data_IF_898257020555
#
_entry.id   IF_898257020555
#
_cell.length_a   1.000
_cell.length_b   1.000
_cell.length_c   1.000
_cell.angle_alpha   90.00
_cell.angle_beta   90.00
_cell.angle_gamma   90.00
#
_symmetry.space_group_name_H-M   'P 1'
#
loop_
_entity.id
_entity.type
_entity.pdbx_description
1 polymer ?
#
# COMPACT_ATOMS: atom_id res chain seq x y z
N UNK A 1 -21.78 -12.42 6.99
CA UNK A 1 -21.81 -12.51 5.20
C UNK A 1 -20.69 -11.76 4.59
N UNK A 2 -19.97 -12.40 3.77
CA UNK A 2 -18.86 -11.95 3.27
C UNK A 2 -19.07 -11.47 2.28
N UNK A 3 -18.97 -9.99 1.33
CA UNK A 3 -19.01 -9.46 0.63
C UNK A 3 -18.34 -9.17 0.12
N UNK A 4 -17.32 -9.54 -0.84
CA UNK A 4 -16.31 -8.90 -1.58
C UNK A 4 -16.89 -8.51 -3.15
N UNK A 5 -17.26 -6.87 -3.25
CA UNK A 5 -17.64 -6.17 -4.48
C UNK A 5 -16.71 -5.88 -5.36
N UNK A 6 -16.23 -6.54 -6.65
CA UNK A 6 -15.35 -6.20 -7.81
C UNK A 6 -16.58 -4.67 -8.42
N UNK A 7 -16.43 -3.74 -8.58
CA UNK A 7 -17.11 -2.37 -9.03
C UNK A 7 -17.07 -2.75 -10.32
N UNK A 8 -18.06 -3.22 -11.22
CA UNK A 8 -17.91 -2.73 -13.05
C UNK A 8 -18.94 -1.68 -13.39
N UNK A 9 -18.00 -0.74 -13.65
CA UNK A 9 -18.24 0.60 -13.75
C UNK A 9 -19.08 0.54 -15.48
N UNK A 10 -20.03 1.26 -15.50
CA UNK A 10 -20.87 1.71 -16.78
C UNK A 10 -20.14 3.20 -17.13
N UNK A 11 -19.29 3.40 -18.47
CA UNK A 11 -19.03 4.49 -18.45
C UNK A 11 -19.95 5.49 -19.03
N UNK A 12 -19.91 6.87 -18.89
CA UNK A 12 -20.53 8.02 -19.93
C UNK A 12 -19.15 8.69 -19.55
N UNK A 13 -18.60 8.62 -20.92
CA UNK A 13 -17.11 9.90 -20.62
C UNK A 13 -17.01 10.97 -21.20
N UNK A 14 -16.82 11.90 -20.02
CA UNK A 14 -16.19 13.13 -20.25
C UNK A 14 -14.69 12.94 -19.29
N UNK A 15 -13.71 12.77 -20.64
CA UNK A 15 -12.15 12.63 -20.62
C UNK A 15 -11.35 13.32 -19.75
N UNK A 16 -11.95 13.72 -18.46
CA UNK A 16 -10.39 14.19 -17.74
C UNK A 16 -9.53 13.54 -17.94
N UNK A 17 -8.44 14.59 -18.29
CA UNK A 17 -7.18 13.98 -18.23
C UNK A 17 -6.50 13.52 -16.86
N UNK A 18 -6.05 12.67 -16.65
CA UNK A 18 -5.31 12.04 -15.66
C UNK A 18 -4.28 12.61 -14.81
N UNK A 19 -4.16 13.59 -14.10
CA UNK A 19 -3.14 14.27 -13.31
C UNK A 19 -1.99 13.58 -13.28
N UNK A 20 -0.67 13.52 -13.53
CA UNK A 20 0.53 12.93 -13.69
C UNK A 20 1.06 13.60 -11.86
N UNK A 21 1.50 12.04 -11.56
CA UNK A 21 2.32 12.45 -10.01
C UNK A 21 2.99 13.82 -9.87
N UNK A 22 4.11 13.94 -10.94
CA UNK A 22 4.81 14.81 -10.79
C UNK A 22 4.47 16.32 -10.79
N UNK A 23 3.04 16.61 -11.65
CA UNK A 23 1.90 17.21 -11.53
C UNK A 23 1.65 17.88 -9.87
N UNK A 24 1.12 16.68 -9.74
CA UNK A 24 0.39 17.16 -8.54
C UNK A 24 1.36 17.08 -7.06
N UNK A 25 2.52 16.59 -7.27
CA UNK A 25 3.24 17.16 -6.41
C UNK A 25 4.21 18.57 -6.61
N UNK A 26 4.01 19.09 -7.45
CA UNK A 26 4.36 20.18 -7.95
C UNK A 26 2.95 21.49 -7.45
N UNK A 27 2.00 20.93 -7.57
CA UNK A 27 0.62 22.07 -7.41
C UNK A 27 0.55 21.70 -5.74
N UNK A 28 1.22 20.47 -5.00
CA UNK A 28 1.06 20.76 -3.66
C UNK A 28 2.24 20.57 -2.45
N UNK A 29 2.90 20.71 -3.63
CA UNK A 29 4.60 20.71 -2.53
C UNK A 29 4.85 22.09 -1.44
N UNK A 30 4.12 23.23 -1.97
CA UNK A 30 4.15 24.27 -1.11
C UNK A 30 3.47 24.35 0.21
N UNK A 31 2.49 23.97 -0.20
CA UNK A 31 1.55 24.00 1.01
C UNK A 31 2.27 22.62 1.77
N UNK A 32 2.69 21.76 1.56
CA UNK A 32 3.03 20.43 2.07
C UNK A 32 4.45 20.92 3.19
N UNK A 33 4.74 21.85 2.70
CA UNK A 33 6.28 22.22 3.36
C UNK A 33 6.17 23.45 4.27
N UNK A 34 4.70 23.96 4.17
CA UNK A 34 4.42 25.29 5.20
C UNK A 34 4.02 24.67 6.13
N UNK A 35 2.61 23.40 6.22
CA UNK A 35 2.56 22.41 6.93
C UNK A 35 3.68 21.67 7.90
N UNK A 36 4.50 21.99 6.97
CA UNK A 36 6.03 20.38 7.61
C UNK A 36 6.31 21.37 9.22
N UNK A 37 6.66 22.79 8.27
CA UNK A 37 7.39 24.23 8.94
C UNK A 37 6.56 24.33 10.09
N UNK A 38 5.23 24.05 9.92
CA UNK A 38 4.41 24.85 11.28
C UNK A 38 4.27 23.58 12.38
N UNK A 39 3.96 22.26 11.70
CA UNK A 39 3.45 21.30 12.62
C UNK A 39 4.13 20.36 12.67
N UNK A 40 5.80 20.06 12.38
CA UNK A 40 6.57 19.47 12.50
C UNK A 40 6.43 18.00 12.20
N UNK A 41 5.82 17.77 11.04
CA UNK A 41 5.33 16.45 10.39
C UNK A 41 6.57 16.76 9.14
N UNK A 42 6.85 15.63 8.72
CA UNK A 42 8.21 15.55 7.60
C UNK A 42 7.07 16.20 6.24
N UNK A 43 7.37 17.01 5.01
CA UNK A 43 6.68 17.37 3.70
C UNK A 43 6.15 16.04 2.91
N UNK A 44 7.44 15.22 3.04
CA UNK A 44 7.84 14.13 2.42
C UNK A 44 6.44 13.21 2.57
N UNK A 45 6.01 13.15 4.05
CA UNK A 45 5.30 12.24 4.39
C UNK A 45 3.68 12.44 3.69
N UNK A 46 3.42 14.04 4.45
CA UNK A 46 2.46 14.73 4.06
C UNK A 46 1.70 14.23 2.53
N UNK A 47 2.78 14.24 1.42
CA UNK A 47 2.47 14.56 0.14
C UNK A 47 2.38 12.74 0.19
N UNK A 48 3.47 11.35 0.57
CA UNK A 48 3.24 10.43 0.01
C UNK A 48 2.16 10.09 0.47
N UNK A 49 1.50 10.18 2.02
CA UNK A 49 0.04 9.83 2.49
C UNK A 49 -1.16 10.52 1.32
N UNK A 50 -0.88 12.12 1.40
CA UNK A 50 -1.75 11.95 -0.02
C UNK A 50 -1.76 11.71 -1.45
N UNK A 51 -0.39 11.47 -2.20
CA UNK A 51 -0.43 10.81 -3.04
C UNK A 51 -0.89 9.25 -3.18
N UNK A 52 -0.62 8.46 -1.57
CA UNK A 52 -1.39 7.02 -2.49
C UNK A 52 -2.74 6.83 -1.82
N UNK A 53 -3.16 7.74 -1.03
CA UNK A 53 -4.81 7.87 -0.68
C UNK A 53 -5.59 8.08 -1.71
N UNK A 54 -5.24 9.08 -2.34
CA UNK A 54 -6.08 10.11 -3.38
C UNK A 54 -5.67 9.81 -4.87
N UNK A 55 -4.48 8.36 -4.95
CA UNK A 55 -4.18 8.00 -6.67
C UNK A 55 -3.95 9.33 -7.20
N UNK A 56 -2.62 10.60 -6.38
CA UNK A 56 -2.29 11.77 -6.87
C UNK A 56 -3.36 12.23 -7.20
N UNK A 57 -4.76 12.63 -6.63
CA UNK A 57 -5.68 13.44 -7.42
C UNK A 57 -6.96 12.51 -8.18
N UNK A 58 -6.03 11.24 -8.53
CA UNK A 58 -7.02 10.84 -9.65
C UNK A 58 -8.52 9.84 -9.36
N UNK A 59 -8.32 9.54 -7.93
CA UNK A 59 -9.82 8.87 -7.36
C UNK A 59 -10.86 10.13 -7.35
N UNK A 60 -11.58 8.95 -7.37
CA UNK A 60 -13.12 9.60 -7.08
C UNK A 60 -13.33 10.38 -5.92
N UNK A 61 -12.98 9.95 -4.94
CA UNK A 61 -13.12 10.84 -3.75
C UNK A 61 -12.21 12.00 -3.80
N UNK A 62 -11.09 12.03 -3.93
CA UNK A 62 -10.75 13.15 -4.21
C UNK A 62 -11.22 14.25 -5.20
N UNK A 63 -11.33 13.79 -6.38
CA UNK A 63 -12.72 14.85 -7.37
C UNK A 63 -13.15 15.55 -7.03
N UNK A 64 -14.20 14.36 -6.17
CA UNK A 64 -15.48 14.97 -6.05
C UNK A 64 -16.13 15.76 -4.58
N UNK A 65 -14.90 15.18 -3.82
CA UNK A 65 -14.99 15.65 -2.35
C UNK A 65 -13.74 16.81 -1.61
N UNK A 66 -12.20 16.74 -2.48
CA UNK A 66 -11.24 17.10 -2.66
C UNK A 66 -10.73 16.04 -0.91
N UNK A 67 -10.86 15.12 -1.11
CA UNK A 67 -10.44 14.59 0.30
C UNK A 67 -9.09 13.86 0.06
N UNK A 68 -8.01 13.66 0.07
CA UNK A 68 -6.91 13.76 -0.65
C UNK A 68 -6.38 12.68 0.58
N UNK A 69 -6.78 12.25 1.44
CA UNK A 69 -6.18 11.34 3.04
C UNK A 69 -7.24 10.14 3.29
N UNK A 70 -8.35 9.85 2.31
CA UNK A 70 -9.23 9.24 2.28
C UNK A 70 -10.07 9.09 4.44
N UNK A 71 -10.01 10.65 4.83
CA UNK A 71 -10.76 11.19 6.36
C UNK A 71 -12.19 10.50 5.85
N UNK A 72 -12.58 9.75 6.69
CA UNK A 72 -14.02 9.34 6.69
C UNK A 72 -14.80 10.58 7.86
N UNK A 73 -15.76 11.28 7.56
CA UNK A 73 -16.69 11.95 8.44
C UNK A 73 -18.09 12.50 7.48
N UNK A 74 -18.97 13.54 8.12
CA UNK A 74 -19.67 14.72 7.56
C UNK A 74 -19.45 14.57 5.82
N UNK A 75 -20.89 14.51 4.86
CA UNK A 75 -20.32 14.17 3.80
C UNK A 75 -21.69 14.98 3.38
N UNK A 76 -21.68 16.21 2.67
CA UNK A 76 -22.98 16.66 2.42
C UNK A 76 -23.25 16.77 0.35
N UNK A 77 -22.15 16.14 0.12
CA UNK A 77 -22.18 16.20 -1.50
C UNK A 77 -23.21 14.96 -2.51
N UNK A 78 -23.43 16.10 -3.32
CA UNK A 78 -24.68 15.51 -3.41
C UNK A 78 -23.92 14.76 -5.21
N UNK A 79 -23.43 15.04 -5.74
CA UNK A 79 -22.71 14.05 -7.05
C UNK A 79 -22.09 12.75 -6.23
N UNK A 80 -21.58 12.17 -5.61
CA UNK A 80 -21.44 11.30 -4.71
C UNK A 80 -21.67 10.73 -3.38
N UNK A 81 -22.26 9.94 -3.31
CA UNK A 81 -22.62 9.40 -2.10
C UNK A 81 -21.44 8.67 -1.59
N UNK A 82 -20.94 8.52 -0.17
CA UNK A 82 -19.76 8.09 0.48
C UNK A 82 -19.74 8.22 1.77
N UNK A 83 -18.97 7.64 2.63
CA UNK A 83 -18.60 7.48 4.05
C UNK A 83 -17.36 8.19 4.56
N UNK A 84 -16.83 8.99 2.89
CA UNK A 84 -15.83 9.92 3.31
C UNK A 84 -16.06 11.35 3.47
N UNK A 85 -15.41 12.36 4.37
CA UNK A 85 -15.33 13.93 4.93
C UNK A 85 -15.69 14.47 3.28
N UNK A 86 -16.19 15.53 3.28
CA UNK A 86 -16.19 16.38 1.96
C UNK A 86 -15.10 18.03 2.54
N UNK A 87 -14.70 18.29 1.70
CA UNK A 87 -13.93 19.60 2.03
C UNK A 87 -13.96 20.75 0.81
N UNK A 88 -13.79 21.59 1.07
CA UNK A 88 -13.72 23.04 0.45
C UNK A 88 -12.89 23.01 -0.62
N UNK A 89 -11.56 22.24 -0.63
CA UNK A 89 -10.55 22.61 -1.59
C UNK A 89 -9.34 21.29 -0.86
N UNK A 90 -8.36 21.17 -1.70
CA UNK A 90 -7.31 19.88 -1.42
C UNK A 90 -6.69 20.09 0.09
N UNK A 91 -6.41 22.08 0.46
CA UNK A 91 -5.82 22.33 1.29
C UNK A 91 -6.36 21.89 2.74
N UNK A 92 -7.62 22.13 2.79
CA UNK A 92 -8.42 21.66 3.81
C UNK A 92 -8.42 20.48 4.43
N UNK A 93 -8.17 19.13 3.40
CA UNK A 93 -8.14 17.91 3.64
C UNK A 93 -6.58 17.49 4.17
N UNK A 94 -5.45 18.83 3.90
CA UNK A 94 -4.11 18.48 4.45
C UNK A 94 -4.51 18.91 5.56
N UNK A 95 -4.82 20.31 5.80
CA UNK A 95 -4.92 20.95 7.41
C UNK A 95 -5.63 19.56 8.40
N UNK A 96 -6.64 19.07 7.85
CA UNK A 96 -7.41 18.64 8.88
C UNK A 96 -6.38 16.69 8.92
N UNK A 97 -5.69 16.66 7.88
CA UNK A 97 -4.59 15.39 8.42
C UNK A 97 -4.20 15.96 9.46
N UNK A 98 -3.06 16.92 9.28
CA UNK A 98 -2.45 17.02 10.20
C UNK A 98 -2.78 17.36 11.62
N UNK A 99 -4.02 18.11 11.81
CA UNK A 99 -4.89 18.09 13.12
C UNK A 99 -5.33 16.69 13.67
N UNK A 100 -5.32 15.40 12.56
CA UNK A 100 -5.45 14.70 12.96
C UNK A 100 -4.27 13.72 13.61
N UNK A 101 -2.98 14.31 13.29
CA UNK A 101 -1.99 13.76 13.91
C UNK A 101 -1.71 14.39 15.20
N UNK A 102 -1.76 15.92 15.15
CA UNK A 102 -1.68 16.65 16.28
C UNK A 102 -2.56 16.22 17.83
N UNK A 103 -3.82 16.00 17.06
CA UNK A 103 -5.00 16.13 18.33
C UNK A 103 -5.51 14.33 18.54
N UNK A 104 -5.25 13.52 17.92
CA UNK A 104 -6.23 12.33 17.91
C UNK A 104 -4.97 11.12 18.72
N UNK A 105 -5.08 10.80 19.46
CA UNK A 105 -4.76 9.52 20.22
C UNK A 105 -4.72 8.27 19.04
N UNK A 106 -3.86 7.24 19.20
CA UNK A 106 -2.28 7.56 19.77
C UNK A 106 -1.71 8.40 18.49
N UNK A 107 -2.09 9.34 17.37
CA UNK A 107 -1.19 9.61 16.48
C UNK A 107 -0.51 11.43 17.17
N UNK A 108 -0.57 11.36 17.80
CA UNK A 108 -0.13 12.99 18.55
C UNK A 108 1.08 12.41 19.52
N UNK A 109 1.12 10.82 20.02
CA UNK A 109 2.40 10.10 20.49
C UNK A 109 3.87 10.24 19.85
N UNK A 110 3.26 11.06 18.16
CA UNK A 110 4.74 10.65 17.24
C UNK A 110 5.32 11.68 17.36
N UNK A 111 5.05 12.48 17.65
CA UNK A 111 5.61 13.77 18.06
C UNK A 111 6.91 13.43 18.56
N UNK A 112 6.34 13.31 19.99
CA UNK A 112 7.52 12.99 20.99
C UNK A 112 8.59 11.53 20.69
N UNK A 113 7.75 11.10 19.72
CA UNK A 113 8.95 9.73 19.55
C UNK A 113 10.32 9.77 17.87
N UNK A 114 9.52 10.83 17.11
CA UNK A 114 10.40 11.04 15.69
C UNK A 114 10.34 12.29 15.74
N UNK A 115 11.88 12.70 15.27
CA UNK A 115 12.42 14.00 14.66
C UNK A 115 11.11 14.42 13.05
N UNK A 116 11.32 15.49 13.72
CA UNK A 116 10.29 16.53 12.13
C UNK A 116 11.13 15.98 10.96
N UNK A 117 12.41 14.95 11.02
CA UNK A 117 12.58 14.76 9.29
C UNK A 117 12.47 13.60 9.27
N UNK A 118 12.58 12.91 10.10
CA UNK A 118 12.52 11.02 10.25
C UNK A 118 11.01 10.48 9.30
N UNK A 119 11.11 10.62 8.07
CA UNK A 119 9.71 10.18 6.99
C UNK A 119 9.61 8.59 7.30
N UNK A 120 10.74 7.82 7.67
CA UNK A 120 10.45 6.62 7.92
C UNK A 120 9.90 6.28 9.35
N UNK A 121 9.89 6.90 10.27
CA UNK A 121 9.33 6.10 11.86
C UNK A 121 8.42 7.40 11.70
N UNK A 122 7.89 8.37 10.95
CA UNK A 122 6.72 8.88 11.36
C UNK A 122 5.83 7.97 10.02
N UNK A 123 6.21 7.24 8.74
CA UNK A 123 5.24 6.32 7.78
C UNK A 123 5.29 4.82 8.80
N UNK A 124 5.96 4.53 9.45
CA UNK A 124 5.77 3.19 10.13
C UNK A 124 5.15 3.35 11.61
N UNK A 125 5.01 5.11 11.92
CA UNK A 125 4.46 5.36 13.39
C UNK A 125 2.85 5.36 12.94
N UNK A 126 2.82 6.06 12.40
CA UNK A 126 1.23 6.25 11.57
C UNK A 126 0.45 4.93 11.10
N UNK A 127 0.76 4.31 10.72
CA UNK A 127 0.78 3.16 10.17
C UNK A 127 0.28 1.90 11.77
N UNK A 128 1.28 2.02 12.50
CA UNK A 128 1.46 1.02 13.61
C UNK A 128 -0.07 2.02 14.47
N UNK A 129 -0.10 3.28 14.43
CA UNK A 129 -1.11 3.71 15.26
C UNK A 129 -2.43 3.62 14.85
N UNK A 130 -2.60 2.67 13.38
CA UNK A 130 -4.15 2.47 13.23
C UNK A 130 -4.90 2.99 12.01
N UNK A 131 -3.70 4.09 11.38
CA UNK A 131 -4.30 4.55 9.91
C UNK A 131 -4.31 3.76 9.11
N UNK A 132 -4.05 2.89 8.48
CA UNK A 132 -4.27 2.16 7.70
C UNK A 132 -4.26 0.41 8.13
N UNK A 133 -5.19 -0.26 8.07
CA UNK A 133 -5.20 -1.85 8.18
C UNK A 133 -3.39 -2.74 7.48
N UNK A 134 -3.78 -2.26 6.24
CA UNK A 134 -2.17 -2.81 5.35
C UNK A 134 -1.18 -3.04 6.35
N UNK A 135 -0.55 -3.79 6.00
CA UNK A 135 1.06 -4.29 6.95
C UNK A 135 1.85 -3.72 6.12
N UNK A 136 1.61 -3.61 4.44
CA UNK A 136 2.95 -3.13 3.51
C UNK A 136 2.85 -1.07 3.25
N UNK A 137 0.96 -0.55 4.24
CA UNK A 137 1.42 1.07 3.75
C UNK A 137 2.31 1.68 4.23
N UNK A 138 2.86 1.40 5.27
CA UNK A 138 4.44 2.29 5.63
C UNK A 138 5.37 2.15 4.54
N UNK A 139 5.44 0.66 4.08
CA UNK A 139 6.43 0.01 2.78
C UNK A 139 5.73 0.86 1.72
N UNK A 140 4.62 1.05 1.33
CA UNK A 140 4.39 1.57 0.29
C UNK A 140 4.52 3.62 0.03
N UNK A 141 4.13 3.78 1.36
CA UNK A 141 4.08 5.40 1.30
C UNK A 141 5.77 5.58 1.34
N UNK A 142 7.10 5.03 2.28
CA UNK A 142 8.52 5.19 2.19
C UNK A 142 8.99 4.69 0.31
N UNK A 143 8.26 4.02 0.13
CA UNK A 143 8.69 3.81 -1.99
C UNK A 143 8.12 4.66 -2.65
N UNK A 144 6.58 5.60 -2.27
CA UNK A 144 6.86 7.01 -2.89
C UNK A 144 7.67 7.87 -2.72
N UNK A 145 7.75 8.03 -1.46
CA UNK A 145 8.87 9.71 -1.09
C UNK A 145 10.30 9.16 -1.27
N UNK A 146 10.60 7.88 -1.96
CA UNK A 146 12.07 7.38 -2.27
C UNK A 146 11.74 7.89 -4.02
N UNK A 147 10.52 7.10 -4.46
CA UNK A 147 10.38 7.08 -5.98
C UNK A 147 10.49 8.63 -6.48
N UNK A 148 10.01 9.25 -6.10
CA UNK A 148 9.47 10.74 -6.21
C UNK A 148 11.03 11.95 -5.23
N UNK A 149 11.41 11.28 -4.63
CA UNK A 149 12.26 12.04 -3.92
C UNK A 149 12.02 12.83 -3.00
N UNK A 150 11.01 13.17 -2.22
CA UNK A 150 9.70 13.50 -1.86
C UNK A 150 10.46 14.49 -0.42
N UNK A 151 11.58 13.72 0.18
CA UNK A 151 12.57 13.69 1.44
C UNK A 151 13.21 15.14 1.14
N UNK A 152 13.31 15.53 -0.67
CA UNK A 152 14.45 16.84 -0.67
C UNK A 152 13.25 18.46 -0.16
N UNK A 153 12.19 17.97 0.19
CA UNK A 153 11.24 18.99 0.94
C UNK A 153 10.99 19.32 2.03
N UNK A 154 11.87 18.10 3.03
CA UNK A 154 11.93 17.93 4.57
C UNK A 154 12.70 19.54 4.68
N UNK A 155 13.38 20.13 3.96
CA UNK A 155 14.45 21.05 4.38
C UNK A 155 15.11 20.84 5.68
N UNK A 156 15.92 19.27 5.29
CA UNK A 156 16.59 18.87 6.64
C UNK A 156 17.95 19.88 6.36
N UNK A 157 18.64 19.95 7.67
CA UNK A 157 20.02 20.30 8.30
C UNK A 157 20.91 19.53 6.98
N UNK A 158 21.90 20.46 6.74
CA UNK A 158 23.21 20.06 6.08
C UNK A 158 23.98 18.72 6.76
N UNK A 159 24.32 17.57 6.48
CA UNK A 159 24.89 16.60 7.13
C UNK A 159 23.86 16.07 7.87
N UNK A 160 22.13 15.79 7.95
CA UNK A 160 21.47 15.02 8.50
C UNK A 160 21.69 13.72 8.61
N UNK A 161 21.71 12.62 9.47
CA UNK A 161 21.74 11.21 9.11
C UNK A 161 20.76 10.72 9.90
N UNK A 162 20.29 9.61 8.35
CA UNK A 162 18.75 9.00 8.62
C UNK A 162 18.85 8.16 10.27
N UNK A 163 17.55 7.61 10.90
CA UNK A 163 18.11 7.28 11.93
C UNK A 163 17.90 5.93 11.49
N UNK A 164 19.22 5.18 12.30
CA UNK A 164 19.11 3.50 12.33
C UNK A 164 18.26 2.79 12.76
N UNK A 165 17.36 2.06 12.26
CA UNK A 165 16.20 1.75 12.02
C UNK A 165 16.84 -0.20 12.14
N UNK A 166 16.43 -0.60 13.40
CA UNK A 166 16.81 -2.55 13.39
C UNK A 166 16.08 -2.94 12.36
N UNK A 167 16.21 -3.21 11.28
CA UNK A 167 15.53 -3.80 9.82
C UNK A 167 15.13 -4.99 11.01
N UNK A 168 13.79 -5.68 10.73
CA UNK A 168 13.16 -6.71 11.25
C UNK A 168 14.23 -7.81 10.44
N UNK A 169 15.25 -8.07 10.85
CA UNK A 169 15.74 -9.45 9.98
C UNK A 169 15.11 -10.22 9.69
N UNK A 170 13.93 -10.53 8.28
CA UNK A 170 13.72 -10.97 7.74
C UNK A 170 14.01 -12.42 7.74
N UNK A 171 14.11 -13.32 9.37
CA UNK A 171 14.27 -14.77 9.16
C UNK A 171 12.92 -15.26 8.76
N UNK A 172 13.27 -15.50 6.86
CA UNK A 172 12.47 -16.10 6.02
C UNK A 172 12.65 -18.05 7.08
N UNK A 173 11.87 -17.98 8.07
CA UNK A 173 11.45 -19.46 8.51
C UNK A 173 11.13 -19.88 7.19
N UNK A 174 12.34 -20.56 6.90
CA UNK A 174 11.83 -21.74 5.91
C UNK A 174 10.81 -22.24 5.81
N UNK A 175 9.42 -22.20 6.33
CA UNK A 175 8.02 -22.68 6.02
C UNK A 175 8.29 -24.18 5.97
N UNK A 176 8.14 -25.14 6.84
CA UNK A 176 8.72 -26.43 6.08
C UNK A 176 7.54 -26.52 5.31
N UNK A 177 8.07 -26.89 4.25
CA UNK A 177 7.53 -27.27 3.08
C UNK A 177 6.44 -28.68 3.03
N UNK A 178 5.97 -28.78 3.43
CA UNK A 178 5.25 -30.62 3.15
C UNK A 178 5.12 -30.45 2.60
N UNK A 179 5.59 -31.55 1.85
CA UNK A 179 5.57 -31.98 0.27
C UNK A 179 4.38 -32.86 0.61
N UNK A 180 3.18 -32.48 -0.47
CA UNK A 180 2.27 -33.02 -0.23
C UNK A 180 2.44 -34.15 -1.70
N UNK A 181 1.88 -35.30 -0.99
CA UNK A 181 1.76 -36.88 -2.20
C UNK A 181 0.97 -37.01 -2.67
N UNK A 182 0.70 -37.06 -3.97
CA UNK A 182 -0.48 -38.01 -4.70
C UNK A 182 -0.29 -39.28 -5.01
N UNK A 183 -1.03 -40.51 -4.84
CA UNK A 183 -1.24 -41.75 -5.10
C UNK A 183 -1.73 -42.31 -6.16
N UNK A 184 -0.88 -42.55 -7.47
CA UNK A 184 -1.56 -43.07 -8.75
C UNK A 184 -2.09 -43.89 -8.97
N UNK A 185 -3.25 -43.61 -9.23
CA UNK A 185 -4.31 -44.51 -9.57
C UNK A 185 -4.18 -45.56 -11.19
N UNK A 186 -5.00 -46.48 -11.08
CA UNK A 186 -5.08 -47.22 -11.99
C UNK A 186 -5.60 -45.89 -13.50
N UNK A 187 -5.25 -45.90 -14.63
CA UNK A 187 -5.51 -44.68 -15.84
C UNK A 187 -4.70 -43.31 -15.43
N UNK A 188 -4.11 -42.90 -14.37
CA UNK A 188 -3.55 -42.17 -14.04
C UNK A 188 -1.93 -41.95 -14.92
N UNK A 189 -1.88 -40.47 -15.57
CA UNK A 189 -0.43 -40.35 -16.23
C UNK A 189 -0.45 -38.79 -15.93
N UNK A 190 0.80 -38.74 -15.84
CA UNK A 190 1.64 -37.33 -15.75
C UNK A 190 0.87 -35.94 -15.69
N UNK A 191 0.08 -36.19 -16.88
CA UNK A 191 -0.69 -35.22 -17.57
C UNK A 191 -2.20 -34.64 -16.55
N UNK A 192 -2.79 -35.36 -16.30
CA UNK A 192 -3.87 -35.96 -15.34
C UNK A 192 -3.43 -35.23 -14.02
N UNK A 193 -2.23 -36.10 -13.57
CA UNK A 193 -2.23 -35.58 -11.95
C UNK A 193 -1.68 -33.96 -11.80
N UNK A 194 -0.88 -33.49 -13.28
CA UNK A 194 -0.38 -31.80 -13.19
C UNK A 194 -1.44 -31.01 -13.17
N UNK A 195 -2.35 -31.33 -14.10
CA UNK A 195 -3.86 -30.17 -14.36
C UNK A 195 -4.45 -30.88 -12.65
N UNK A 196 -4.52 -31.96 -12.25
CA UNK A 196 -5.57 -31.87 -11.06
C UNK A 196 -4.68 -31.51 -9.79
N UNK A 197 -3.74 -31.34 -10.05
CA UNK A 197 -2.80 -30.47 -8.33
C UNK A 197 -2.50 -29.28 -9.12
N UNK A 198 -2.87 -28.34 -9.94
CA UNK A 198 -2.82 -27.09 -10.25
C UNK A 198 -1.12 -26.54 -10.54
N UNK A 199 0.29 -27.98 -11.44
CA UNK A 199 1.21 -27.46 -11.23
C UNK A 199 1.87 -28.14 -12.64
N UNK A 200 2.90 -28.50 -13.42
CA UNK A 200 2.85 -28.80 -14.72
C UNK A 200 3.68 -30.09 -15.00
N UNK A 201 3.67 -30.67 -15.93
CA UNK A 201 4.32 -31.94 -15.91
C UNK A 201 5.88 -31.76 -15.54
N UNK A 202 6.36 -30.78 -16.41
CA UNK A 202 7.60 -30.69 -16.08
C UNK A 202 8.19 -30.37 -14.73
N UNK A 203 7.21 -30.03 -14.25
CA UNK A 203 7.48 -29.50 -12.56
C UNK A 203 7.52 -30.76 -11.90
N UNK A 204 6.34 -31.24 -11.66
CA UNK A 204 6.13 -32.83 -11.50
C UNK A 204 6.95 -33.68 -11.54
N UNK A 205 7.73 -33.78 -12.89
CA UNK A 205 9.14 -34.49 -13.36
C UNK A 205 10.11 -34.21 -12.51
N UNK A 206 10.54 -32.93 -12.63
CA UNK A 206 11.61 -32.62 -12.21
C UNK A 206 11.58 -32.87 -10.14
N UNK A 207 10.25 -32.31 -9.49
CA UNK A 207 10.28 -32.80 -8.09
C UNK A 207 10.07 -34.09 -7.62
N UNK A 208 10.13 -35.44 -9.22
CA UNK A 208 10.19 -36.77 -8.31
C UNK A 208 11.38 -37.27 -9.35
N UNK A 209 12.68 -36.74 -9.96
CA UNK A 209 13.46 -37.27 -10.10
C UNK A 209 12.35 -38.28 -11.89
N UNK A 210 11.61 -38.13 -12.58
CA UNK A 210 11.08 -38.86 -13.45
C UNK A 210 11.64 -38.59 -14.80
N UNK A 211 12.70 -39.06 -15.28
CA UNK A 211 13.02 -39.22 -16.63
C UNK A 211 12.03 -39.51 -18.18
N UNK A 212 11.14 -40.40 -17.75
CA UNK A 212 10.38 -41.42 -18.69
C UNK A 212 9.00 -41.56 -18.17
N UNK A 213 8.00 -41.16 -18.89
CA UNK A 213 6.42 -40.56 -18.85
C UNK A 213 5.81 -42.63 -18.12
N UNK A 214 6.61 -43.19 -17.40
CA UNK A 214 6.04 -44.51 -17.31
C UNK A 214 5.70 -44.56 -15.55
N UNK A 215 4.09 -44.29 -15.05
CA UNK A 215 4.01 -44.37 -14.06
C UNK A 215 3.19 -45.78 -13.58
N UNK A 216 3.18 -46.17 -12.25
CA UNK A 216 2.88 -47.35 -12.11
C UNK A 216 1.52 -46.94 -10.72
N UNK A 217 0.64 -47.73 -11.05
CA UNK A 217 -0.38 -47.96 -9.97
C UNK A 217 0.29 -47.39 -8.74
N UNK A 218 -0.51 -46.96 -7.74
CA UNK A 218 0.15 -47.30 -6.47
C UNK A 218 1.71 -46.10 -6.07
N UNK A 219 2.22 -45.78 -6.90
CA UNK A 219 3.75 -45.12 -6.70
C UNK A 219 2.98 -43.52 -6.06
N UNK A 220 3.99 -42.89 -5.70
CA UNK A 220 3.15 -41.70 -4.64
C UNK A 220 4.59 -40.33 -5.37
N UNK A 221 3.73 -39.14 -6.16
CA UNK A 221 4.28 -38.44 -6.69
C UNK A 221 4.12 -37.10 -6.13
N UNK A 222 4.96 -36.51 -5.40
CA UNK A 222 5.16 -35.48 -4.76
C UNK A 222 4.98 -34.53 -5.87
N UNK A 223 4.00 -33.20 -5.18
CA UNK A 223 3.30 -31.89 -6.52
C UNK A 223 3.72 -30.74 -5.12
#
# INVERSE_FOLDING_TARGET
>A
MKIFIFCLLFLSGIAAKAQDTDDYIAEHVEYAQELMRDHKIPASVILAVAIHESAAGNSKIAQHLNNHFGVKGPNNNAEIRSSYRDYLNADESYSHFVEIMETREPFNNLFAKYDQYDYKGWAYGIRRCGYARSRSWASQVIGLIKKYELYQYDERPEGYEEPVYATPVRHHSRGRRTTKTYTVKSGDNLSIIAKKKGTTVKKLMQKNGIKKANLKPGQKIKF
#
